data_IF_280846496790
#
_entry.id   IF_280846496790
#
_cell.length_a   1.000
_cell.length_b   1.000
_cell.length_c   1.000
_cell.angle_alpha   90.00
_cell.angle_beta   90.00
_cell.angle_gamma   90.00
#
_symmetry.space_group_name_H-M   'P 1'
#
loop_
_entity.id
_entity.type
_entity.pdbx_description
1 polymer ?
#
# COMPACT_ATOMS: atom_id res chain seq x y z
N UNK A 1 12.71 -9.72 -9.66
CA UNK A 1 11.89 -8.44 -8.76
C UNK A 1 12.54 -8.35 -7.32
N UNK A 2 12.87 -7.15 -7.11
CA UNK A 2 13.74 -7.07 -6.06
C UNK A 2 13.11 -5.89 -5.01
N UNK A 3 11.64 -5.49 -5.35
CA UNK A 3 11.18 -4.26 -4.58
C UNK A 3 10.18 -4.26 -4.90
N UNK A 4 8.84 -4.02 -3.90
CA UNK A 4 7.96 -3.60 -3.86
C UNK A 4 7.70 -2.04 -3.42
N UNK A 5 6.77 -1.27 -4.34
CA UNK A 5 6.41 0.30 -3.70
C UNK A 5 4.89 0.07 -3.41
N UNK A 6 4.83 0.63 -2.28
CA UNK A 6 3.44 0.74 -2.00
C UNK A 6 2.89 2.37 -2.23
N UNK A 7 2.36 2.48 -2.72
CA UNK A 7 1.64 3.93 -3.47
C UNK A 7 0.19 4.32 -2.61
N UNK A 8 0.65 5.55 -1.63
CA UNK A 8 -0.25 5.88 -0.61
C UNK A 8 -0.46 7.22 -1.09
N UNK A 9 -1.50 7.77 -1.06
CA UNK A 9 -2.04 9.24 -1.37
C UNK A 9 -2.28 9.89 -0.22
N UNK A 10 -1.72 11.14 0.28
CA UNK A 10 -1.79 12.01 1.48
C UNK A 10 -2.20 13.23 0.91
N UNK A 11 -2.36 13.62 1.73
CA UNK A 11 -2.63 15.59 1.30
C UNK A 11 -1.36 16.18 0.58
N UNK A 12 -0.50 15.98 1.18
CA UNK A 12 0.48 16.54 0.63
C UNK A 12 1.38 15.90 -0.71
N UNK A 13 0.23 14.79 -1.50
CA UNK A 13 0.56 13.95 -2.61
C UNK A 13 0.93 12.42 -2.57
N UNK A 14 1.62 11.82 -3.65
CA UNK A 14 1.60 10.41 -3.85
C UNK A 14 2.75 10.46 -2.60
N UNK A 15 2.80 9.10 -1.49
CA UNK A 15 4.14 8.73 -1.42
C UNK A 15 4.58 7.51 -1.41
N UNK A 16 5.96 6.93 -1.65
CA UNK A 16 6.04 5.57 -1.79
C UNK A 16 6.60 4.81 -0.39
N UNK A 17 6.92 3.68 -0.62
CA UNK A 17 6.69 3.01 0.73
C UNK A 17 7.37 1.36 -0.09
N UNK A 18 9.04 1.67 0.25
CA UNK A 18 9.75 0.48 -0.48
C UNK A 18 10.21 -1.10 0.58
N UNK A 19 9.32 -1.95 -0.01
CA UNK A 19 9.56 -3.44 0.93
C UNK A 19 10.91 -4.31 -0.16
N UNK A 20 11.36 -4.78 0.50
CA UNK A 20 12.33 -5.55 -0.13
C UNK A 20 11.11 -6.94 -0.60
N UNK A 21 11.33 -7.67 -1.33
CA UNK A 21 10.80 -9.10 -1.56
C UNK A 21 11.58 -10.27 -1.06
N UNK A 22 12.60 -10.23 -0.62
CA UNK A 22 13.19 -11.30 -0.17
C UNK A 22 12.78 -13.04 -0.36
N UNK A 23 12.65 -12.84 -1.93
CA UNK A 23 12.02 -14.40 -2.62
C UNK A 23 10.38 -14.36 -2.50
N UNK A 24 9.98 -13.70 -2.02
CA UNK A 24 8.75 -13.36 -2.15
C UNK A 24 7.85 -12.78 -3.39
N UNK A 25 6.67 -13.41 -3.38
CA UNK A 25 5.93 -12.87 -4.67
C UNK A 25 5.07 -11.38 -3.91
N UNK A 26 5.57 -10.39 -5.51
CA UNK A 26 5.18 -8.88 -5.03
C UNK A 26 3.85 -8.93 -4.67
N UNK A 27 2.88 -9.32 -5.40
CA UNK A 27 1.59 -9.40 -5.11
C UNK A 27 1.43 -9.62 -3.70
N UNK A 28 1.86 -11.17 -3.31
CA UNK A 28 1.55 -11.17 -2.04
C UNK A 28 2.22 -10.47 -0.68
N UNK A 29 2.98 -9.59 -0.89
CA UNK A 29 3.80 -9.03 0.14
C UNK A 29 2.86 -7.72 0.24
N UNK A 30 2.18 -6.87 -0.98
CA UNK A 30 1.44 -6.13 -1.32
C UNK A 30 -0.05 -6.17 -0.24
N UNK A 31 -0.63 -7.44 -0.73
CA UNK A 31 -1.33 -7.70 -0.23
C UNK A 31 -1.38 -7.75 1.60
N UNK A 32 -0.32 -8.77 2.26
CA UNK A 32 -0.24 -8.37 3.14
C UNK A 32 0.34 -7.64 3.90
N UNK A 33 1.16 -6.30 3.49
CA UNK A 33 1.34 -5.25 4.07
C UNK A 33 -0.39 -4.10 4.18
N UNK A 34 -1.18 -4.18 3.26
CA UNK A 34 -2.04 -3.36 2.89
C UNK A 34 -3.34 -4.19 4.08
N UNK A 35 -3.33 -5.43 4.38
CA UNK A 35 -4.26 -6.26 6.19
C UNK A 35 -3.47 -5.93 7.04
N UNK A 36 -2.15 -5.21 6.86
CA UNK A 36 -1.31 -4.81 8.53
C UNK A 36 -1.59 -3.61 8.45
N UNK A 37 -1.74 -2.63 7.56
CA UNK A 37 -1.37 -1.25 7.68
C UNK A 37 -2.42 -0.89 7.72
N UNK A 38 -3.43 -1.32 6.99
CA UNK A 38 -4.41 0.00 6.46
C UNK A 38 -5.62 -0.50 6.58
N UNK A 39 -7.00 -0.26 6.84
CA UNK A 39 -8.76 -0.94 7.25
C UNK A 39 -9.16 -0.13 6.19
N UNK A 40 -9.77 -1.43 5.57
CA UNK A 40 -11.16 -0.95 4.41
C UNK A 40 -12.21 -0.22 4.88
N UNK A 41 -12.25 1.11 4.42
CA UNK A 41 -13.62 2.06 4.43
C UNK A 41 -14.73 2.03 3.66
N UNK A 42 -15.71 1.57 3.61
CA UNK A 42 -16.94 1.32 3.00
C UNK A 42 -17.97 2.58 3.09
N UNK A 43 -17.91 3.55 2.27
CA UNK A 43 -18.55 5.04 2.81
C UNK A 43 -18.26 5.57 1.03
N UNK A 44 -18.39 6.73 1.24
CA UNK A 44 -18.12 8.15 -0.04
C UNK A 44 -16.57 8.01 -0.52
N UNK A 45 -16.18 7.97 0.42
CA UNK A 45 -14.31 7.46 0.20
C UNK A 45 -14.03 6.39 0.30
N UNK A 46 -14.16 5.29 -0.13
CA UNK A 46 -14.31 3.49 -0.25
C UNK A 46 -12.91 3.75 -0.73
N UNK A 47 -12.07 2.89 0.10
CA UNK A 47 -10.95 2.41 -0.06
C UNK A 47 -10.18 1.94 1.28
N UNK A 48 -9.19 1.71 1.13
CA UNK A 48 -7.73 0.94 2.38
C UNK A 48 -7.03 2.35 2.89
N UNK A 49 -7.53 2.98 4.27
CA UNK A 49 -6.74 3.57 4.40
C UNK A 49 -5.41 3.27 5.94
N UNK A 50 -4.40 3.92 5.51
CA UNK A 50 -3.54 3.71 7.08
C UNK A 50 -4.42 4.20 8.58
N UNK A 51 -3.44 4.48 9.28
CA UNK A 51 -3.64 4.79 10.52
C UNK A 51 -3.61 6.20 10.38
N UNK A 52 -2.81 6.85 9.78
CA UNK A 52 -2.57 8.35 9.81
C UNK A 52 -3.75 8.97 8.74
N UNK A 53 -4.38 8.41 7.92
CA UNK A 53 -5.15 8.78 7.13
C UNK A 53 -4.92 8.45 5.00
N UNK A 54 -3.94 7.74 5.16
CA UNK A 54 -3.64 7.61 3.71
C UNK A 54 -4.23 6.61 2.89
N UNK A 55 -4.65 6.90 1.52
CA UNK A 55 -5.14 6.00 1.03
C UNK A 55 -3.89 5.20 0.19
N UNK A 56 -4.46 3.81 0.05
CA UNK A 56 -3.65 2.91 -0.63
C UNK A 56 -4.01 3.05 -1.89
N UNK A 57 -3.59 3.48 -2.77
CA UNK A 57 -4.02 3.53 -4.21
C UNK A 57 -3.13 2.33 -5.53
N UNK A 58 -2.54 1.71 -4.63
CA UNK A 58 -1.61 0.81 -5.41
C UNK A 58 -0.37 0.56 -5.15
N UNK A 59 0.05 -0.59 -6.00
CA UNK A 59 1.96 -1.09 -5.66
C UNK A 59 2.36 -1.18 -6.92
N UNK A 60 3.73 -1.15 -6.83
CA UNK A 60 4.43 -1.69 -8.47
C UNK A 60 5.61 -2.30 -7.84
N UNK A 61 5.82 -3.46 -8.56
CA UNK A 61 6.52 -4.12 -8.78
C UNK A 61 7.78 -4.10 -9.01
N UNK A 62 9.51 -4.04 -8.62
CA UNK A 62 10.32 -3.78 -9.52
C UNK A 62 11.75 -4.39 -9.73
#
# INVERSE_FOLDING_TARGET
>A
MKWVIILLLSTTGVEEIKIKTSGLNCGEIADAWREVNTRYYDGPNQGNFTNDGKLMIGHICQ
#
